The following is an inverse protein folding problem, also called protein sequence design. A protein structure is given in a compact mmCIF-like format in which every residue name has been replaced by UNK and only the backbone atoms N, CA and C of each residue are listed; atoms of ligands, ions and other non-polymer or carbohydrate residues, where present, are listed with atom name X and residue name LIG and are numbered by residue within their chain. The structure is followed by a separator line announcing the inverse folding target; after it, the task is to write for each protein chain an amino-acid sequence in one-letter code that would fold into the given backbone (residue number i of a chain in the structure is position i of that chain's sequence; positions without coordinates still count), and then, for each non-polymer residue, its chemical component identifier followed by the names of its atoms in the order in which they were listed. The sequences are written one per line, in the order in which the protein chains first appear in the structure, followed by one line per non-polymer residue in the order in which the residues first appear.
data_IF_998669961021
#
_entry.id   IF_998669961021
#
_cell.length_a   1.000
_cell.length_b   1.000
_cell.length_c   1.000
_cell.angle_alpha   90.00
_cell.angle_beta   90.00
_cell.angle_gamma   90.00
#
_symmetry.space_group_name_H-M   'P 1'
#
loop_
_entity.id
_entity.type
_entity.pdbx_description
1 polymer ?
#
# COMPACT_ATOMS: atom_id res chain seq x y z
N UNK A 1 -5.05 17.11 -8.05
CA UNK A 1 -4.21 17.23 -7.17
C UNK A 1 -2.74 17.34 -6.86
N UNK A 2 -2.48 16.02 -7.58
CA UNK A 2 -0.66 15.42 -7.08
C UNK A 2 -0.10 16.36 -8.88
N UNK A 3 -0.62 16.23 -10.06
CA UNK A 3 -0.15 16.85 -10.42
C UNK A 3 0.39 18.71 -10.41
N UNK A 4 -0.47 19.52 -9.32
CA UNK A 4 -0.27 20.63 -9.24
C UNK A 4 0.78 20.71 -7.99
N UNK A 5 0.58 19.55 -7.23
CA UNK A 5 2.06 19.34 -5.71
C UNK A 5 3.38 19.05 -6.86
N UNK A 6 3.13 18.15 -7.96
CA UNK A 6 4.44 18.66 -8.53
C UNK A 6 4.91 19.71 -9.19
N UNK A 7 3.91 20.21 -9.88
CA UNK A 7 3.96 21.85 -10.70
C UNK A 7 4.84 22.90 -9.48
N UNK A 8 3.91 22.94 -8.51
CA UNK A 8 4.84 23.36 -7.00
C UNK A 8 6.08 23.32 -6.72
N UNK A 9 6.39 21.90 -6.77
CA UNK A 9 7.58 21.13 -5.94
C UNK A 9 8.74 21.24 -7.18
N UNK A 10 8.75 21.55 -8.79
CA UNK A 10 9.35 22.12 -9.56
C UNK A 10 9.53 23.38 -9.94
N UNK A 11 8.86 23.92 -9.12
CA UNK A 11 9.05 26.14 -8.99
C UNK A 11 7.79 26.44 -9.80
N UNK A 12 6.43 26.02 -10.26
CA UNK A 12 5.70 26.72 -10.53
C UNK A 12 4.88 27.38 -9.47
N UNK A 13 5.05 28.99 -9.73
CA UNK A 13 4.30 29.54 -8.71
C UNK A 13 3.01 29.74 -8.70
N UNK A 14 2.17 29.89 -10.18
CA UNK A 14 0.91 29.95 -10.55
C UNK A 14 1.03 29.02 -11.79
N UNK A 15 -0.62 28.28 -11.75
CA UNK A 15 -0.62 27.13 -12.45
C UNK A 15 -2.13 27.68 -13.14
N UNK A 16 -2.55 28.31 -14.34
CA UNK A 16 -3.94 27.91 -14.63
C UNK A 16 -4.49 27.00 -15.42
N UNK A 17 -5.52 25.85 -14.57
CA UNK A 17 -6.02 24.85 -15.33
C UNK A 17 -7.09 24.97 -16.67
N UNK A 18 -7.29 25.65 -17.13
CA UNK A 18 -8.06 26.69 -17.68
C UNK A 18 -9.02 25.25 -18.33
N UNK A 19 -8.72 24.27 -19.22
CA UNK A 19 -9.44 23.65 -19.66
C UNK A 19 -10.29 22.96 -18.23
N UNK A 20 -10.01 22.51 -17.27
CA UNK A 20 -10.65 22.02 -15.95
C UNK A 20 -11.80 23.05 -15.51
N UNK A 21 -11.47 24.30 -16.00
CA UNK A 21 -12.92 25.49 -15.74
C UNK A 21 -13.31 25.25 -16.49
N UNK A 22 -13.07 25.28 -17.88
CA UNK A 22 -14.08 25.63 -18.81
C UNK A 22 -15.58 24.13 -19.12
N UNK A 23 -14.93 23.11 -18.57
CA UNK A 23 -14.99 21.78 -18.13
C UNK A 23 -15.98 21.71 -17.00
N UNK A 24 -15.99 22.46 -16.08
CA UNK A 24 -16.95 22.42 -14.83
C UNK A 24 -17.89 24.02 -15.38
N UNK A 25 -17.71 24.97 -15.91
CA UNK A 25 -18.79 25.35 -16.90
C UNK A 25 -19.39 25.02 -17.38
N UNK A 26 -19.15 23.56 -18.39
CA UNK A 26 -19.57 23.20 -19.36
C UNK A 26 -20.99 21.82 -18.62
N UNK A 27 -20.34 21.18 -17.56
CA UNK A 27 -20.86 20.54 -16.58
C UNK A 27 -22.11 21.27 -15.55
N UNK A 28 -22.19 22.40 -15.23
CA UNK A 28 -22.60 23.13 -14.38
C UNK A 28 -23.55 24.46 -14.85
N UNK A 29 -22.94 24.94 -16.04
CA UNK A 29 -23.57 25.36 -17.17
C UNK A 29 -22.77 27.20 -16.56
N UNK A 30 -22.92 28.42 -17.44
CA UNK A 30 -22.48 29.36 -17.32
C UNK A 30 -22.78 30.15 -16.03
N UNK A 31 -22.35 30.70 -15.08
CA UNK A 31 -22.43 31.55 -14.24
C UNK A 31 -22.83 31.24 -12.76
N UNK A 32 -23.64 31.47 -12.03
CA UNK A 32 -23.53 31.07 -10.50
C UNK A 32 -22.89 30.05 -10.02
N UNK A 33 -23.34 29.00 -10.40
CA UNK A 33 -23.39 27.74 -10.09
C UNK A 33 -22.11 27.16 -10.87
N UNK A 34 -21.62 27.80 -12.06
CA UNK A 34 -20.20 27.31 -12.77
C UNK A 34 -19.29 27.87 -11.84
N UNK A 35 -19.20 29.26 -11.46
CA UNK A 35 -18.50 29.78 -10.71
C UNK A 35 -18.28 29.41 -9.17
N UNK A 36 -18.85 28.83 -8.64
CA UNK A 36 -19.21 27.98 -7.93
C UNK A 36 -18.30 26.67 -7.51
N UNK A 37 -18.85 26.03 -8.75
CA UNK A 37 -17.91 24.43 -9.03
C UNK A 37 -16.43 24.81 -9.12
N UNK A 38 -16.10 25.92 -9.77
CA UNK A 38 -14.51 26.33 -10.03
C UNK A 38 -13.98 26.93 -8.65
N UNK A 39 -14.89 27.90 -7.56
CA UNK A 39 -14.33 28.20 -6.50
C UNK A 39 -14.15 27.02 -5.29
N UNK A 40 -14.92 25.87 -5.80
CA UNK A 40 -14.65 24.08 -5.05
C UNK A 40 -13.46 23.85 -5.25
N UNK A 41 -13.51 23.81 -6.87
CA UNK A 41 -12.75 23.27 -7.41
C UNK A 41 -10.72 23.40 -6.84
N UNK A 42 -10.85 25.19 -7.11
CA UNK A 42 -9.38 25.96 -6.29
C UNK A 42 -9.56 25.61 -4.63
N UNK A 43 -10.44 25.72 -3.87
CA UNK A 43 -10.35 25.43 -2.94
C UNK A 43 -10.45 23.92 -2.62
N UNK A 44 -10.70 22.62 -3.19
CA UNK A 44 -10.55 21.56 -2.77
C UNK A 44 -8.39 21.22 -3.55
N UNK A 45 -8.29 22.11 -4.41
CA UNK A 45 -6.81 21.73 -4.60
C UNK A 45 -6.06 22.12 -3.62
N UNK A 46 -6.27 23.98 -3.11
CA UNK A 46 -5.25 24.47 -2.29
C UNK A 46 -5.46 23.44 -0.63
N UNK A 47 -6.42 22.98 -0.13
CA UNK A 47 -6.66 22.23 0.73
C UNK A 47 -5.58 21.09 0.70
N UNK A 48 -5.80 20.20 -1.03
CA UNK A 48 -4.99 19.45 -1.17
C UNK A 48 -3.47 19.60 -1.10
N UNK A 49 -2.99 20.48 -1.66
CA UNK A 49 -1.64 20.83 -1.63
C UNK A 49 -1.37 20.99 0.00
N UNK A 50 -2.12 22.00 0.55
CA UNK A 50 -1.57 22.09 2.12
C UNK A 50 -1.28 20.32 3.15
N UNK A 51 -2.31 19.42 2.57
CA UNK A 51 -2.46 18.24 2.88
C UNK A 51 -0.76 17.87 3.15
N UNK A 52 -0.47 17.50 1.11
CA UNK A 52 0.76 17.19 0.99
C UNK A 52 1.89 18.04 1.93
N UNK A 53 1.90 19.13 1.81
CA UNK A 53 3.34 19.66 2.24
C UNK A 53 2.90 19.00 4.16
N UNK A 54 1.99 19.37 4.57
CA UNK A 54 1.89 18.86 5.77
C UNK A 54 2.28 17.66 5.67
N UNK A 55 1.93 16.56 5.22
CA UNK A 55 2.51 14.73 5.17
C UNK A 55 3.73 15.10 5.03
N UNK A 56 4.62 15.66 4.84
CA UNK A 56 5.56 16.03 4.31
C UNK A 56 6.90 16.71 5.50
N UNK A 57 6.14 17.75 6.40
CA UNK A 57 6.56 17.80 7.65
C UNK A 57 7.24 19.57 7.01
N UNK A 58 6.55 19.99 5.84
CA UNK A 58 6.85 21.34 5.33
C UNK A 58 5.93 22.22 5.03
N UNK A 59 6.01 23.27 6.31
CA UNK A 59 4.83 24.23 6.95
C UNK A 59 5.19 25.45 5.90
N UNK A 60 6.13 25.36 5.31
CA UNK A 60 5.48 27.16 4.20
C UNK A 60 6.10 26.77 2.67
N UNK A 61 5.60 27.48 1.29
CA UNK A 61 5.84 26.94 0.18
C UNK A 61 6.75 27.13 -0.26
N UNK A 62 7.61 28.52 0.04
CA UNK A 62 9.07 28.76 -0.23
C UNK A 62 10.00 27.22 0.32
N UNK A 63 9.71 26.38 1.01
CA UNK A 63 10.04 25.85 1.37
C UNK A 63 9.90 23.98 0.71
N UNK A 64 8.73 24.09 -0.25
CA UNK A 64 8.27 23.21 -0.85
C UNK A 64 8.99 22.79 -2.31
N UNK A 65 8.87 24.74 -2.21
CA UNK A 65 9.52 24.44 -4.10
C UNK A 65 11.25 24.45 -4.26
N UNK A 66 11.23 23.16 -5.17
CA UNK A 66 12.57 22.87 -5.45
C UNK A 66 13.21 22.07 -4.51
N UNK A 67 12.41 21.72 -3.54
CA UNK A 67 13.01 20.89 -2.19
C UNK A 67 13.24 19.39 -2.50
N UNK A 68 13.19 18.95 -3.94
CA UNK A 68 13.77 17.80 -4.42
C UNK A 68 13.39 16.36 -4.29
N UNK A 69 11.50 16.52 -3.72
CA UNK A 69 11.23 15.70 -3.25
C UNK A 69 10.55 14.73 -3.70
N UNK A 70 11.09 14.69 -5.20
CA UNK A 70 10.42 13.78 -6.57
C UNK A 70 11.66 12.70 -6.86
N UNK A 71 10.86 11.43 -7.50
CA UNK A 71 11.67 10.84 -7.53
C UNK A 71 11.16 10.18 -9.08
N UNK A 72 11.98 10.40 -10.17
CA UNK A 72 11.96 9.85 -11.52
C UNK A 72 12.01 8.65 -11.40
N UNK A 73 11.19 7.88 -11.88
CA UNK A 73 10.55 6.36 -12.44
C UNK A 73 10.53 6.12 -13.74
N UNK A 74 11.36 5.14 -14.73
CA UNK A 74 11.18 4.95 -15.81
C UNK A 74 11.39 6.16 -16.97
N UNK A 75 12.13 6.63 -16.39
CA UNK A 75 12.96 8.00 -17.16
C UNK A 75 14.26 7.50 -17.71
N UNK A 76 14.81 7.35 -18.72
CA UNK A 76 16.47 7.60 -19.24
C UNK A 76 17.68 9.20 -17.93
N UNK A 77 18.05 8.34 -17.60
CA UNK A 77 19.38 9.47 -16.66
C UNK A 77 19.30 10.94 -17.86
N UNK A 78 19.77 10.73 -19.03
CA UNK A 78 20.19 11.73 -19.93
C UNK A 78 19.20 12.33 -19.82
N UNK A 79 17.88 11.68 -20.07
CA UNK A 79 16.97 12.97 -20.12
C UNK A 79 16.37 13.86 -19.11
N UNK A 80 16.44 13.07 -17.55
CA UNK A 80 16.24 14.08 -16.44
C UNK A 80 17.74 14.93 -16.17
N UNK A 81 18.64 14.32 -16.27
CA UNK A 81 20.04 15.24 -16.32
C UNK A 81 19.73 16.65 -17.07
N UNK A 82 18.88 16.68 -18.08
CA UNK A 82 18.43 17.81 -19.14
C UNK A 82 17.40 18.50 -18.65
N UNK A 83 15.80 17.94 -18.24
CA UNK A 83 14.85 18.69 -17.83
C UNK A 83 14.42 18.89 -16.45
N UNK A 84 15.32 18.10 -15.97
CA UNK A 84 15.02 17.97 -14.42
C UNK A 84 16.30 17.04 -13.59
N UNK A 85 17.10 18.48 -14.08
CA UNK A 85 18.45 17.96 -13.29
C UNK A 85 18.11 18.29 -11.50
N UNK A 86 18.81 17.32 -11.08
CA UNK A 86 18.63 17.31 -9.57
C UNK A 86 17.91 16.23 -8.97
N UNK A 87 16.85 15.81 -9.72
CA UNK A 87 16.04 14.56 -9.58
C UNK A 87 16.32 13.27 -9.72
N UNK A 88 16.55 12.29 -8.63
CA UNK A 88 16.93 11.11 -8.65
C UNK A 88 16.32 10.01 -9.21
N UNK A 89 16.81 9.47 -9.81
CA UNK A 89 16.19 8.20 -10.63
C UNK A 89 17.18 7.15 -10.30
N UNK A 90 16.38 5.80 -10.42
CA UNK A 90 17.06 4.11 -10.04
C UNK A 90 16.28 3.77 -11.34
N UNK A 91 16.01 4.09 -11.75
CA UNK A 91 14.95 2.82 -12.78
C UNK A 91 14.74 3.79 -14.15
N UNK A 92 15.74 3.71 -15.05
CA UNK A 92 15.92 4.07 -16.53
C UNK A 92 14.71 3.29 -17.58
N UNK A 93 14.23 3.90 -18.39
CA UNK A 93 13.20 3.93 -19.05
C UNK A 93 13.36 4.27 -20.57
N UNK A 94 12.04 5.32 -20.41
CA UNK A 94 12.21 5.88 -21.89
C UNK A 94 12.68 7.60 -22.18
N UNK A 95 13.21 7.60 -23.00
CA UNK A 95 13.99 9.14 -23.51
C UNK A 95 13.09 9.87 -24.07
N UNK A 96 13.79 11.07 -24.64
CA UNK A 96 13.36 12.33 -25.37
C UNK A 96 12.36 11.63 -26.29
N UNK A 97 12.86 10.86 -27.48
CA UNK A 97 12.23 10.10 -28.45
C UNK A 97 10.58 9.76 -28.27
N UNK A 98 10.29 8.71 -27.39
CA UNK A 98 9.56 7.77 -26.40
C UNK A 98 8.26 9.64 -26.32
N UNK A 99 9.21 10.09 -25.36
CA UNK A 99 7.96 10.96 -24.89
C UNK A 99 7.51 11.81 -25.98
N UNK A 100 8.61 12.86 -26.90
CA UNK A 100 8.38 13.32 -28.02
C UNK A 100 6.90 12.26 -28.81
N UNK A 101 6.80 10.86 -28.89
CA UNK A 101 6.12 10.19 -29.45
C UNK A 101 4.51 10.15 -28.86
N UNK A 102 4.64 9.68 -27.59
CA UNK A 102 3.37 9.84 -26.48
C UNK A 102 3.48 11.89 -26.89
N UNK A 103 3.71 12.48 -26.62
CA UNK A 103 2.96 13.95 -27.15
C UNK A 103 2.55 13.97 -28.59
N UNK A 104 2.99 13.75 -29.52
CA UNK A 104 2.72 13.84 -30.76
C UNK A 104 1.08 13.08 -30.85
N UNK A 105 0.94 11.51 -30.43
CA UNK A 105 0.12 11.05 -30.65
C UNK A 105 -0.97 11.22 -29.89
N UNK A 106 -0.62 12.16 -28.58
CA UNK A 106 -2.06 12.76 -27.70
C UNK A 106 -2.16 13.98 -28.59
N UNK A 107 -1.72 14.65 -28.89
CA UNK A 107 -1.83 15.99 -30.10
C UNK A 107 -2.56 15.39 -31.32
N UNK A 108 -2.31 14.44 -32.06
CA UNK A 108 -2.78 13.40 -33.37
C UNK A 108 -3.91 13.02 -33.30
N UNK A 109 -4.17 12.60 -32.01
CA UNK A 109 -5.79 12.39 -31.39
C UNK A 109 -6.73 13.23 -31.06
N UNK A 110 -6.09 14.48 -30.11
CA UNK A 110 -6.91 16.08 -30.14
C UNK A 110 -7.55 16.49 -31.55
N UNK A 111 -6.53 16.79 -32.48
CA UNK A 111 -6.63 17.70 -33.37
C UNK A 111 -6.83 16.42 -34.85
N UNK A 112 -7.28 15.10 -34.67
CA UNK A 112 -7.44 14.61 -35.69
C UNK A 112 -8.46 14.66 -36.58
N UNK A 113 -8.23 14.85 -37.96
CA UNK A 113 -10.04 15.15 -38.65
C UNK A 113 -11.15 14.04 -38.60
N UNK A 114 -10.51 12.90 -37.90
CA UNK A 114 -11.75 12.18 -37.97
C UNK A 114 -13.02 12.07 -36.99
N UNK A 115 -14.05 12.78 -37.71
CA UNK A 115 -15.05 13.08 -36.94
C UNK A 115 -15.90 12.11 -36.14
N UNK A 116 -15.68 10.38 -36.06
CA UNK A 116 -15.86 9.47 -35.58
C UNK A 116 -15.77 9.46 -33.73
N UNK A 117 -13.87 9.57 -34.26
CA UNK A 117 -12.95 9.58 -32.81
C UNK A 117 -12.86 11.04 -32.61
N UNK A 118 -13.06 12.37 -32.81
CA UNK A 118 -13.08 13.48 -32.13
C UNK A 118 -13.63 13.83 -31.02
N UNK A 119 -14.92 13.19 -31.12
CA UNK A 119 -15.92 13.39 -30.18
C UNK A 119 -16.19 12.61 -29.11
N UNK A 120 -15.45 11.73 -28.95
CA UNK A 120 -15.50 10.39 -27.76
C UNK A 120 -14.36 10.38 -27.11
N UNK A 121 -14.89 10.54 -25.54
CA UNK A 121 -13.88 10.15 -24.85
C UNK A 121 -13.60 8.72 -24.80
N UNK A 122 -12.03 8.54 -24.56
CA UNK A 122 -11.69 7.36 -23.48
C UNK A 122 -12.57 7.09 -22.70
N UNK A 123 -12.81 5.22 -22.88
CA UNK A 123 -13.91 4.55 -21.40
C UNK A 123 -12.86 4.92 -19.94
N UNK A 124 -11.91 5.13 -20.16
CA UNK A 124 -10.88 5.16 -19.01
C UNK A 124 -10.91 4.46 -18.01
N UNK A 125 -11.22 4.37 -16.83
CA UNK A 125 -10.73 3.01 -16.24
C UNK A 125 -9.02 2.65 -15.30
N UNK A 126 -8.57 4.28 -14.95
CA UNK A 126 -7.59 4.43 -14.01
C UNK A 126 -7.57 3.71 -13.03
N UNK A 127 -9.04 3.53 -12.51
CA UNK A 127 -9.31 3.32 -11.24
C UNK A 127 -10.25 2.32 -10.74
N UNK A 128 -10.72 1.59 -12.12
CA UNK A 128 -12.05 0.90 -11.75
C UNK A 128 -11.67 0.22 -12.98
N UNK A 129 -11.94 -1.23 -12.99
CA UNK A 129 -12.01 -1.99 -14.87
C UNK A 129 -12.74 -1.05 -15.46
N UNK A 130 -13.10 -1.22 -16.29
CA UNK A 130 -13.81 -0.89 -17.80
C UNK A 130 -13.60 -1.66 -18.73
N UNK A 131 -14.19 -1.84 -19.74
CA UNK A 131 -14.69 -2.47 -21.20
C UNK A 131 -13.71 -1.73 -21.75
N UNK A 132 -12.70 -2.02 -22.86
CA UNK A 132 -11.99 -1.02 -23.23
C UNK A 132 -11.50 0.25 -22.98
N UNK A 133 -11.38 0.04 -21.66
CA UNK A 133 -10.86 1.05 -21.36
C UNK A 133 -9.43 1.04 -20.86
N UNK A 134 -8.59 1.33 -19.54
CA UNK A 134 -7.26 0.99 -19.52
C UNK A 134 -6.92 -0.34 -18.83
N UNK A 135 -6.17 -1.15 -19.19
CA UNK A 135 -5.69 -2.26 -18.76
C UNK A 135 -5.24 -2.85 -17.17
N UNK A 136 -5.42 -3.68 -16.75
CA UNK A 136 -4.86 -3.95 -15.59
C UNK A 136 -5.30 -5.25 -15.15
N UNK A 137 -4.14 -5.64 -14.48
CA UNK A 137 -3.26 -7.03 -13.91
C UNK A 137 -4.15 -8.06 -13.25
N UNK A 138 -5.37 -7.04 -12.32
CA UNK A 138 -6.44 -7.58 -11.41
C UNK A 138 -7.37 -7.13 -12.39
N UNK A 139 -7.93 -8.38 -13.41
CA UNK A 139 -9.03 -7.99 -14.52
C UNK A 139 -10.14 -8.85 -13.27
N UNK A 140 -12.00 -8.55 -13.86
CA UNK A 140 -12.60 -9.35 -12.92
C UNK A 140 -12.69 -10.93 -13.88
N UNK A 141 -12.12 -11.29 -14.56
CA UNK A 141 -11.89 -12.89 -15.09
C UNK A 141 -10.64 -13.45 -13.77
N UNK A 142 -9.61 -12.96 -13.69
CA UNK A 142 -8.57 -13.18 -12.86
C UNK A 142 -9.00 -13.64 -11.32
N UNK A 143 -9.67 -12.21 -11.17
CA UNK A 143 -10.59 -12.30 -9.49
C UNK A 143 -11.22 -13.46 -9.98
N UNK A 144 -12.46 -13.82 -10.27
CA UNK A 144 -13.49 -14.65 -10.57
C UNK A 144 -12.82 -15.91 -10.32
N UNK A 145 -11.93 -16.25 -11.23
CA UNK A 145 -11.07 -17.71 -10.95
C UNK A 145 -10.15 -17.89 -9.79
N UNK A 146 -9.64 -16.77 -9.32
CA UNK A 146 -9.48 -17.31 -7.67
C UNK A 146 -10.22 -17.35 -6.70
N UNK A 147 -11.57 -16.66 -6.55
CA UNK A 147 -12.54 -16.79 -5.92
C UNK A 147 -12.94 -18.24 -6.15
N UNK A 148 -13.13 -18.48 -7.19
CA UNK A 148 -13.58 -19.77 -7.93
C UNK A 148 -12.79 -20.95 -7.12
N UNK A 149 -11.48 -20.99 -8.11
CA UNK A 149 -10.45 -22.27 -7.08
C UNK A 149 -10.47 -22.26 -5.63
N UNK A 150 -10.31 -21.42 -4.72
CA UNK A 150 -10.62 -20.85 -3.13
C UNK A 150 -11.95 -21.45 -2.62
N UNK A 151 -12.98 -21.60 -3.26
CA UNK A 151 -14.68 -21.86 -3.00
C UNK A 151 -14.74 -23.08 -3.54
N UNK A 152 -14.18 -23.87 -4.20
CA UNK A 152 -14.12 -25.15 -4.26
C UNK A 152 -13.54 -25.92 -4.35
N UNK A 153 -12.31 -25.35 -3.95
CA UNK A 153 -10.91 -26.05 -3.84
C UNK A 153 -10.01 -26.89 -5.16
N UNK A 154 -10.46 -26.31 -6.15
CA UNK A 154 -9.91 -26.50 -7.49
C UNK A 154 -8.96 -25.92 -7.78
N UNK A 155 -7.41 -27.00 -7.49
CA UNK A 155 -6.29 -26.43 -7.94
C UNK A 155 -6.12 -25.96 -9.60
N UNK A 156 -7.11 -26.92 -10.02
CA UNK A 156 -6.63 -26.34 -11.92
C UNK A 156 -7.07 -25.23 -11.67
N UNK A 157 -8.46 -24.80 -11.28
CA UNK A 157 -8.90 -22.95 -11.55
C UNK A 157 -7.54 -22.18 -11.39
N UNK A 158 -6.70 -22.70 -10.23
CA UNK A 158 -5.89 -21.87 -9.40
C UNK A 158 -4.94 -21.18 -10.44
N UNK A 159 -4.32 -22.68 -11.18
CA UNK A 159 -3.41 -22.84 -12.14
C UNK A 159 -3.82 -21.90 -13.23
N UNK A 160 -4.94 -22.17 -13.65
CA UNK A 160 -5.67 -21.24 -14.57
C UNK A 160 -5.08 -19.19 -14.23
N UNK A 161 -5.72 -19.12 -12.97
CA UNK A 161 -5.37 -17.74 -12.10
C UNK A 161 -4.02 -17.68 -12.51
N UNK A 162 -3.06 -18.27 -11.88
CA UNK A 162 -1.92 -18.29 -11.66
C UNK A 162 -1.21 -17.55 -13.13
N UNK A 163 -1.64 -18.56 -14.14
CA UNK A 163 -1.04 -18.28 -15.63
C UNK A 163 -1.40 -16.98 -16.22
N UNK A 164 -2.82 -16.34 -15.68
CA UNK A 164 -3.36 -14.97 -15.94
C UNK A 164 -2.40 -14.23 -15.56
N UNK A 165 -1.90 -14.27 -14.20
CA UNK A 165 -1.22 -13.40 -13.44
C UNK A 165 -0.08 -13.24 -13.94
N UNK A 166 0.88 -14.45 -13.92
CA UNK A 166 2.66 -14.43 -14.05
C UNK A 166 2.47 -14.36 -15.60
N UNK A 167 2.23 -15.44 -16.06
CA UNK A 167 1.96 -14.75 -18.04
C UNK A 167 1.96 -13.44 -18.63
N UNK A 168 2.93 -12.59 -18.27
CA UNK A 168 3.46 -10.98 -18.97
C UNK A 168 3.83 -10.89 -20.12
N UNK A 169 4.33 -11.65 -20.94
CA UNK A 169 5.10 -11.75 -21.85
C UNK A 169 4.22 -11.16 -23.00
N UNK A 170 3.08 -10.86 -23.10
CA UNK A 170 2.60 -9.92 -24.52
C UNK A 170 2.26 -8.42 -23.85
N UNK A 171 1.73 -8.32 -22.38
CA UNK A 171 1.29 -7.03 -21.58
C UNK A 171 2.43 -6.98 -20.18
N UNK A 172 3.40 -6.44 -20.07
CA UNK A 172 4.11 -5.77 -18.76
C UNK A 172 3.31 -4.99 -18.21
N UNK A 173 2.87 -5.49 -17.10
CA UNK A 173 2.04 -4.90 -16.00
C UNK A 173 2.78 -4.49 -14.37
N UNK A 174 3.60 -5.38 -14.65
CA UNK A 174 4.61 -5.02 -13.25
C UNK A 174 6.12 -5.05 -13.76
N UNK A 175 7.02 -4.53 -12.40
CA UNK A 175 8.35 -5.01 -12.89
C UNK A 175 8.89 -5.93 -12.65
N UNK A 176 7.98 -7.20 -11.73
CA UNK A 176 8.22 -8.50 -11.73
C UNK A 176 8.01 -9.26 -13.23
N UNK A 177 7.22 -8.52 -14.07
CA UNK A 177 7.22 -9.34 -14.84
C UNK A 177 8.55 -9.34 -16.34
N UNK A 178 9.21 -8.66 -16.44
CA UNK A 178 10.17 -7.72 -16.90
C UNK A 178 11.52 -8.78 -16.10
N UNK A 179 11.48 -9.72 -14.85
CA UNK A 179 12.61 -10.31 -14.41
C UNK A 179 12.64 -12.14 -15.16
N UNK A 180 13.86 -11.96 -15.39
CA UNK A 180 14.39 -13.53 -15.83
C UNK A 180 14.75 -14.33 -14.72
N UNK A 181 14.32 -15.79 -14.46
CA UNK A 181 15.08 -16.45 -13.69
C UNK A 181 16.73 -16.85 -14.22
N UNK A 182 17.53 -16.64 -14.12
CA UNK A 182 19.26 -16.90 -14.11
C UNK A 182 19.67 -18.54 -13.24
N UNK A 183 18.78 -19.53 -14.22
CA UNK A 183 18.86 -20.84 -14.08
C UNK A 183 20.80 -21.29 -14.00
N UNK A 184 21.40 -21.91 -12.52
CA UNK A 184 22.50 -22.56 -13.03
C UNK A 184 22.82 -23.17 -14.33
N UNK A 185 24.23 -23.62 -14.92
CA UNK A 185 24.50 -24.72 -15.65
C UNK A 185 24.04 -25.83 -15.34
N UNK A 186 24.40 -26.44 -13.95
CA UNK A 186 23.57 -27.74 -13.62
C UNK A 186 22.57 -27.27 -12.65
N UNK A 187 21.76 -28.39 -12.85
CA UNK A 187 21.39 -28.79 -12.16
C UNK A 187 21.97 -29.18 -10.44
N UNK A 188 21.45 -28.99 -8.88
CA UNK A 188 21.92 -29.46 -8.08
C UNK A 188 20.67 -30.97 -7.90
N UNK A 189 20.71 -31.86 -7.22
CA UNK A 189 20.27 -33.39 -6.54
C UNK A 189 18.93 -32.15 -5.56
N UNK A 190 18.09 -33.20 -6.18
CA UNK A 190 16.86 -32.65 -5.16
C UNK A 190 16.39 -32.66 -3.73
N UNK A 191 17.39 -33.42 -3.05
CA UNK A 191 17.68 -33.25 -1.91
C UNK A 191 18.49 -32.40 -1.40
N UNK A 192 19.42 -32.06 -2.28
CA UNK A 192 20.34 -30.81 -1.52
C UNK A 192 19.23 -29.43 -1.65
N UNK A 193 18.28 -29.29 -2.23
CA UNK A 193 17.35 -28.06 -2.25
C UNK A 193 16.61 -28.02 -1.65
N UNK A 194 17.09 -27.00 -0.71
CA UNK A 194 16.12 -26.21 0.67
C UNK A 194 14.84 -27.06 0.29
N UNK A 195 13.97 -27.67 1.82
CA UNK A 195 13.28 -27.76 1.85
C UNK A 195 11.99 -27.02 1.74
N UNK A 196 10.73 -27.15 1.08
CA UNK A 196 9.85 -26.04 0.93
C UNK A 196 9.16 -25.51 2.57
N UNK A 197 8.82 -26.49 3.37
CA UNK A 197 8.59 -26.09 4.62
C UNK A 197 10.09 -25.06 5.39
N UNK A 198 10.98 -25.05 4.77
CA UNK A 198 12.37 -24.27 5.65
C UNK A 198 12.25 -23.40 4.83
N UNK A 199 11.97 -23.03 3.62
CA UNK A 199 11.63 -21.39 2.54
C UNK A 199 10.21 -20.93 3.59
N UNK A 200 9.43 -21.36 3.47
CA UNK A 200 8.23 -20.46 4.18
C UNK A 200 8.35 -19.72 5.23
N UNK A 201 8.99 -20.03 6.10
CA UNK A 201 9.41 -19.40 7.23
C UNK A 201 10.00 -18.49 8.09
N UNK A 202 10.63 -17.97 6.07
CA UNK A 202 11.13 -16.46 5.94
C UNK A 202 9.99 -15.61 5.45
N UNK A 203 9.06 -16.21 4.81
CA UNK A 203 7.90 -15.57 4.51
C UNK A 203 6.92 -14.52 5.47
N UNK A 204 6.49 -13.38 5.39
CA UNK A 204 5.51 -12.99 6.22
C UNK A 204 4.28 -12.24 5.44
N UNK A 205 3.25 -12.24 5.76
CA UNK A 205 2.36 -11.53 4.97
C UNK A 205 2.50 -9.75 5.17
N UNK A 206 1.97 -8.65 4.70
CA UNK A 206 2.29 -7.68 4.62
C UNK A 206 1.61 -7.23 6.11
N UNK A 207 1.42 -6.03 6.54
CA UNK A 207 1.20 -5.20 7.43
C UNK A 207 -0.35 -4.83 7.02
N UNK A 208 -1.42 -5.49 7.76
CA UNK A 208 -2.58 -5.19 7.39
C UNK A 208 -3.30 -5.17 8.27
N UNK A 209 -3.57 -3.97 9.16
CA UNK A 209 -4.65 -3.94 10.18
C UNK A 209 -6.41 -3.84 10.33
N UNK A 210 -6.58 -4.00 11.58
CA UNK A 210 -8.19 -4.94 11.47
C UNK A 210 -8.70 -3.48 11.60
N UNK A 211 -9.55 -3.37 10.69
CA UNK A 211 -10.57 -2.16 10.55
C UNK A 211 -10.43 -1.51 9.20
N UNK A 212 -9.24 -2.40 8.53
CA UNK A 212 -8.80 -2.17 6.83
C UNK A 212 -9.29 -3.12 6.28
N UNK A 213 -8.86 -4.39 6.84
CA UNK A 213 -9.22 -5.88 6.62
C UNK A 213 -10.68 -6.31 7.22
N UNK A 214 -11.58 -7.05 7.20
CA UNK A 214 -12.28 -7.38 8.26
C UNK A 214 -11.36 -8.87 9.62
N UNK A 215 -12.37 -8.77 10.17
CA UNK A 215 -12.35 -9.91 11.78
C UNK A 215 -11.73 -10.93 10.71
N UNK A 216 -12.49 -11.65 10.24
CA UNK A 216 -12.62 -12.76 9.66
C UNK A 216 -11.37 -13.01 8.37
N UNK A 217 -11.14 -12.04 7.44
CA UNK A 217 -9.75 -11.84 6.78
C UNK A 217 -8.22 -12.10 7.23
N UNK A 218 -8.21 -10.66 8.31
CA UNK A 218 -7.08 -10.45 9.39
C UNK A 218 -6.80 -11.93 10.08
N UNK A 219 -7.68 -12.61 10.42
CA UNK A 219 -7.70 -14.02 11.28
C UNK A 219 -7.51 -15.09 10.60
N UNK A 220 -7.86 -15.38 9.48
CA UNK A 220 -7.69 -16.27 8.47
C UNK A 220 -5.94 -16.20 7.77
N UNK A 221 -5.85 -15.05 7.26
CA UNK A 221 -4.44 -15.07 7.49
C UNK A 221 -3.43 -15.54 8.35
N UNK A 222 -3.77 -15.02 9.81
CA UNK A 222 -2.68 -15.41 10.55
C UNK A 222 -2.61 -17.27 10.57
N UNK A 223 -3.87 -17.89 11.16
CA UNK A 223 -3.87 -19.41 10.52
C UNK A 223 -3.08 -19.88 10.00
N UNK A 224 -3.99 -19.15 8.58
CA UNK A 224 -2.84 -19.96 7.28
C UNK A 224 -1.86 -20.34 7.15
N UNK A 225 -0.80 -18.60 8.20
CA UNK A 225 0.48 -18.60 7.96
C UNK A 225 0.74 -19.21 9.10
N UNK A 226 0.51 -19.45 10.30
CA UNK A 226 0.99 -20.39 11.24
C UNK A 226 0.62 -22.27 11.12
N UNK A 227 -0.09 -22.37 10.39
CA UNK A 227 0.03 -23.73 9.88
C UNK A 227 1.19 -23.83 8.47
N UNK A 228 1.56 -23.07 7.85
CA UNK A 228 2.35 -23.78 6.90
C UNK A 228 3.78 -23.26 7.81
N UNK A 229 4.25 -22.53 8.64
CA UNK A 229 4.89 -22.32 9.92
C UNK A 229 5.35 -20.65 9.29
N UNK A 230 4.63 -19.93 8.46
CA UNK A 230 5.43 -18.61 7.73
C UNK A 230 4.73 -17.47 9.27
N UNK A 231 4.84 -16.13 8.71
CA UNK A 231 4.47 -15.54 9.63
C UNK A 231 3.11 -13.80 9.56
N UNK A 232 2.50 -14.09 9.97
CA UNK A 232 1.31 -13.19 9.99
C UNK A 232 1.68 -11.84 10.39
N UNK A 233 1.12 -10.74 9.59
CA UNK A 233 1.44 -9.29 10.68
C UNK A 233 0.28 -8.94 11.38
N UNK A 234 0.07 -8.11 12.20
CA UNK A 234 -1.21 -7.50 12.69
C UNK A 234 -1.64 -6.26 12.22
N UNK A 235 -0.47 -5.53 11.56
CA UNK A 235 -0.58 -4.28 11.04
C UNK A 235 -0.33 -3.41 12.71
N UNK A 236 -0.81 -2.19 12.24
CA UNK A 236 -0.97 -1.43 13.88
C UNK A 236 -2.08 -1.15 14.21
N UNK A 237 -3.01 -1.93 14.15
CA UNK A 237 -4.40 -2.25 14.64
C UNK A 237 -4.66 -2.82 15.98
N UNK A 238 -4.01 -3.57 16.36
CA UNK A 238 -4.18 -4.31 17.21
C UNK A 238 -4.33 -5.70 17.18
N UNK A 239 -4.86 -6.67 17.98
CA UNK A 239 -5.36 -7.61 18.40
C UNK A 239 -6.06 -8.54 19.36
N UNK A 240 -7.39 -8.74 19.02
CA UNK A 240 -8.09 -9.30 20.14
C UNK A 240 -7.61 -10.02 20.71
N UNK A 241 -7.97 -10.37 21.78
CA UNK A 241 -6.97 -10.77 23.26
C UNK A 241 -7.67 -12.66 23.08
N UNK A 242 -8.56 -13.16 22.99
CA UNK A 242 -9.12 -14.14 22.53
C UNK A 242 -8.33 -15.14 21.44
N UNK A 243 -8.12 -14.22 20.68
CA UNK A 243 -6.56 -15.27 19.44
C UNK A 243 -5.05 -15.41 19.96
N UNK A 244 -5.38 -14.65 21.32
CA UNK A 244 -3.73 -14.96 21.94
C UNK A 244 -4.03 -16.85 22.66
N UNK A 245 -5.00 -17.30 22.63
CA UNK A 245 -5.68 -18.50 23.34
C UNK A 245 -5.25 -19.64 22.39
N UNK A 246 -4.45 -20.79 22.53
CA UNK A 246 -4.17 -21.58 21.52
C UNK A 246 -5.54 -22.73 21.46
N UNK A 247 -5.85 -23.00 20.48
CA UNK A 247 -7.07 -24.01 20.27
C UNK A 247 -6.90 -25.76 21.02
N UNK A 248 -7.20 -25.68 22.17
CA UNK A 248 -7.30 -26.94 22.18
C UNK A 248 -8.10 -28.48 22.15
N UNK A 249 -9.29 -27.98 21.04
CA UNK A 249 -10.29 -28.97 20.80
C UNK A 249 -10.75 -28.75 19.25
N UNK A 250 -10.80 -29.39 18.65
CA UNK A 250 -11.81 -29.45 17.05
C UNK A 250 -12.58 -28.14 17.52
N UNK A 251 -12.99 -27.19 16.78
CA UNK A 251 -13.73 -25.64 16.65
C UNK A 251 -14.18 -25.17 15.14
N UNK A 252 -14.94 -24.77 15.06
CA UNK A 252 -14.98 -23.49 13.98
C UNK A 252 -14.59 -21.99 14.33
N UNK A 253 -14.24 -21.35 12.94
CA UNK A 253 -14.21 -20.13 13.31
C UNK A 253 -15.18 -18.84 13.88
N UNK A 254 -15.99 -19.43 13.16
CA UNK A 254 -17.36 -18.55 14.02
C UNK A 254 -17.60 -18.40 15.47
N UNK A 255 -17.31 -19.97 16.27
CA UNK A 255 -17.56 -19.98 17.47
C UNK A 255 -16.55 -19.09 18.13
N UNK A 256 -15.37 -18.61 17.51
CA UNK A 256 -14.55 -17.59 17.87
C UNK A 256 -14.74 -16.39 18.08
N UNK A 257 -14.85 -15.73 16.82
CA UNK A 257 -15.19 -14.38 16.10
C UNK A 257 -16.61 -13.86 16.05
N UNK A 258 -17.57 -15.33 15.86
CA UNK A 258 -19.13 -14.88 15.91
C UNK A 258 -19.52 -15.13 14.80
N UNK A 259 -20.78 -15.81 14.39
CA UNK A 259 -20.96 -16.16 12.87
C UNK A 259 -21.10 -14.89 12.55
N UNK A 260 -21.91 -13.89 12.62
CA UNK A 260 -21.95 -12.56 12.08
C UNK A 260 -20.80 -11.76 11.23
N UNK A 261 -19.53 -12.42 11.47
CA UNK A 261 -18.54 -12.05 10.99
C UNK A 261 -17.49 -13.15 10.01
N UNK A 262 -18.14 -14.09 9.80
CA UNK A 262 -17.71 -15.68 8.95
C UNK A 262 -18.88 -15.40 7.76
N UNK A 263 -18.30 -14.87 6.89
CA UNK A 263 -18.73 -15.70 5.47
C UNK A 263 -18.40 -17.15 5.23
N UNK A 264 -17.38 -17.49 5.13
CA UNK A 264 -17.05 -19.05 5.20
C UNK A 264 -16.72 -19.70 6.45
N UNK A 265 -17.05 -20.62 7.04
CA UNK A 265 -16.66 -20.78 8.27
C UNK A 265 -15.57 -22.22 7.95
N UNK A 266 -14.63 -21.80 8.91
CA UNK A 266 -13.75 -22.64 8.79
C UNK A 266 -13.21 -23.62 10.07
N UNK A 267 -12.82 -24.95 9.74
CA UNK A 267 -12.51 -25.73 10.74
C UNK A 267 -11.18 -25.70 11.46
N UNK A 268 -11.21 -25.06 12.75
CA UNK A 268 -10.07 -25.35 13.48
C UNK A 268 -9.40 -26.55 14.64
N UNK A 269 -7.82 -26.98 13.94
CA UNK A 269 -8.26 -28.06 14.99
C UNK A 269 -7.44 -28.11 16.05
N UNK A 270 -7.31 -28.71 16.99
CA UNK A 270 -6.49 -29.08 18.32
C UNK A 270 -4.83 -28.85 17.70
N UNK A 271 -4.32 -27.17 18.40
CA UNK A 271 -3.10 -26.98 18.24
C UNK A 271 -3.05 -25.86 16.90
N UNK A 272 -3.85 -25.35 16.46
CA UNK A 272 -4.02 -24.01 15.86
C UNK A 272 -4.15 -22.85 16.60
N UNK A 273 -3.58 -22.41 16.27
CA UNK A 273 -3.32 -20.44 16.65
C UNK A 273 -3.87 -19.40 15.84
N UNK A 274 -4.88 -18.66 16.53
CA UNK A 274 -5.29 -17.72 15.60
C UNK A 274 -4.32 -16.14 15.52
N UNK A 275 -3.39 -16.34 16.75
CA UNK A 275 -2.02 -15.41 17.11
C UNK A 275 -1.35 -14.98 15.83
N UNK A 276 -1.37 -13.93 15.56
CA UNK A 276 -0.35 -13.35 14.80
C UNK A 276 1.15 -13.18 15.21
N UNK A 277 1.89 -13.97 14.68
CA UNK A 277 3.37 -13.92 14.85
C UNK A 277 3.95 -12.40 15.11
N UNK A 278 4.21 -11.53 14.43
CA UNK A 278 4.99 -10.29 14.04
C UNK A 278 3.05 -9.47 14.55
N UNK A 279 3.82 -8.73 15.64
CA UNK A 279 2.92 -7.20 15.95
C UNK A 279 3.42 -6.14 15.95
N UNK A 280 2.99 -5.35 15.03
CA UNK A 280 3.38 -4.15 14.59
C UNK A 280 3.11 -2.75 15.69
N UNK A 281 3.98 -2.06 15.99
CA UNK A 281 3.78 -1.31 17.06
C UNK A 281 3.93 0.19 16.13
N UNK A 282 2.77 0.98 16.18
CA UNK A 282 3.44 2.58 15.21
C UNK A 282 3.71 3.68 16.66
N UNK A 283 1.90 4.15 16.83
CA UNK A 283 1.71 5.09 17.88
C UNK A 283 1.38 4.28 18.83
N UNK A 284 1.23 4.86 20.13
CA UNK A 284 0.45 3.72 21.33
C UNK A 284 -0.71 3.99 21.20
N UNK A 285 -1.60 4.88 20.55
CA UNK A 285 -2.37 5.24 20.38
C UNK A 285 -3.72 4.34 20.01
N UNK A 286 -3.03 2.86 19.10
CA UNK A 286 -3.59 1.98 18.46
C UNK A 286 -3.92 0.68 18.92
N UNK A 287 -3.79 0.55 19.92
CA UNK A 287 -4.20 -1.07 20.83
C UNK A 287 -2.66 -1.49 21.32
N UNK A 288 -1.85 -0.76 21.59
CA UNK A 288 -0.88 -1.64 22.03
C UNK A 288 -0.72 -1.37 23.59
N UNK A 289 -0.76 -3.42 23.68
CA UNK A 289 -0.83 -3.22 25.34
C UNK A 289 -0.25 -4.31 25.83
N UNK A 290 0.70 -4.19 26.90
CA UNK A 290 2.00 -5.37 27.57
C UNK A 290 1.33 -6.90 26.93
N UNK A 291 -0.25 -7.01 27.14
CA UNK A 291 -0.27 -8.01 26.88
C UNK A 291 -0.37 -8.80 25.28
N UNK A 292 -0.81 -7.43 24.51
CA UNK A 292 0.25 -7.62 23.18
C UNK A 292 1.42 -7.96 22.87
N UNK A 293 1.85 -7.05 23.24
CA UNK A 293 3.86 -7.01 23.26
C UNK A 293 4.01 -8.57 23.54
N UNK A 294 3.95 -9.52 24.74
CA UNK A 294 3.86 -10.43 25.38
C UNK A 294 3.90 -11.51 24.33
N UNK A 295 2.58 -11.06 23.53
CA UNK A 295 2.10 -12.05 22.77
C UNK A 295 2.89 -12.27 21.73
N UNK A 296 3.96 -11.38 21.10
CA UNK A 296 4.43 -11.46 19.89
C UNK A 296 5.58 -13.06 19.72
N UNK A 297 6.06 -13.10 18.41
CA UNK A 297 7.53 -14.03 18.34
C UNK A 297 7.88 -12.46 17.51
N UNK A 298 7.75 -11.26 17.12
CA UNK A 298 8.69 -10.53 16.57
C UNK A 298 7.44 -9.24 16.99
N UNK A 299 8.05 -8.28 17.50
CA UNK A 299 7.49 -6.84 16.97
C UNK A 299 8.68 -6.09 16.19
N UNK A 300 7.32 -5.30 15.24
CA UNK A 300 7.67 -4.43 14.07
C UNK A 300 7.46 -2.85 14.42
N UNK A 301 8.57 -1.94 14.76
CA UNK A 301 8.47 -1.15 15.23
C UNK A 301 8.15 0.12 13.35
N UNK A 302 7.03 0.18 13.25
CA UNK A 302 6.57 1.32 12.30
C UNK A 302 7.03 3.09 12.42
N UNK A 303 8.32 2.68 11.88
CA UNK A 303 9.13 4.30 11.60
C UNK A 303 7.76 4.75 10.47
N UNK A 304 7.84 4.82 9.35
CA UNK A 304 6.77 5.35 8.20
C UNK A 304 5.88 4.61 7.48
N UNK A 305 5.39 5.11 6.81
CA UNK A 305 4.45 4.36 5.86
C UNK A 305 4.55 5.39 4.28
N UNK A 306 4.73 3.99 3.08
CA UNK A 306 4.91 4.80 1.74
C UNK A 306 3.08 5.27 1.33
N UNK A 307 2.26 5.51 2.20
CA UNK A 307 0.94 6.22 2.48
C UNK A 307 1.08 7.29 1.20
N UNK A 308 0.46 7.64 0.42
CA UNK A 308 -0.04 8.99 -0.96
C UNK A 308 0.03 10.07 -0.31
N UNK A 309 0.95 10.88 -0.73
CA UNK A 309 1.09 12.69 -0.42
C UNK A 309 -0.23 12.77 -0.29
N UNK A 310 -0.70 13.64 0.61
CA UNK A 310 -1.95 13.90 1.06
C UNK A 310 -3.54 13.37 1.27
N UNK A 311 -3.43 12.01 1.35
CA UNK A 311 -3.56 10.92 1.82
C UNK A 311 -3.63 10.32 3.44
N UNK A 312 -2.36 10.09 3.33
CA UNK A 312 -2.14 9.84 4.52
C UNK A 312 -2.74 8.17 5.07
N UNK A 313 -2.41 7.73 6.46
CA UNK A 313 -2.95 6.44 7.09
C UNK A 313 -3.80 6.66 7.27
N UNK A 314 -5.52 6.46 6.95
CA UNK A 314 -6.67 6.66 7.70
C UNK A 314 -7.73 5.78 7.46
N UNK A 315 -7.91 5.97 8.82
CA UNK A 315 -9.19 4.55 8.89
C UNK A 315 -10.71 5.55 8.76
N UNK A 316 -11.54 5.83 8.19
CA UNK A 316 -12.56 6.35 7.99
C UNK A 316 -13.17 5.94 9.21
N UNK A 317 -14.14 7.32 9.76
CA UNK A 317 -14.98 6.87 11.36
C UNK A 317 -16.29 5.81 10.49
N UNK A 318 -16.55 5.64 9.26
CA UNK A 318 -17.65 4.87 9.11
C UNK A 318 -17.31 3.36 9.77
N UNK A 319 -16.13 3.02 8.67
CA UNK A 319 -15.06 2.02 9.27
C UNK A 319 -14.97 1.71 11.01
N UNK A 320 -14.76 2.84 11.72
CA UNK A 320 -14.29 2.61 13.64
C UNK A 320 -16.12 2.04 14.07
N UNK A 321 -16.08 0.64 13.90
CA UNK A 321 -17.38 0.11 14.90
C UNK A 321 -16.54 0.32 16.08
N UNK A 322 -17.80 0.13 17.02
CA UNK A 322 -17.89 -0.55 18.58
C UNK A 322 -16.42 -1.20 18.88
N UNK A 323 -16.33 -2.70 17.91
CA UNK A 323 -15.59 -3.47 17.96
C UNK A 323 -13.84 -2.88 17.98
N UNK A 324 -14.08 -2.02 16.64
CA UNK A 324 -12.36 -1.25 16.18
C UNK A 324 -12.31 0.20 17.42
N UNK A 325 -13.53 0.60 17.68
CA UNK A 325 -12.62 1.59 18.98
C UNK A 325 -13.00 0.99 20.25
N UNK A 326 -13.26 -0.28 20.46
CA UNK A 326 -12.64 -0.70 21.63
C UNK A 326 -11.21 -0.94 21.80
N UNK A 327 -10.92 -1.80 20.58
CA UNK A 327 -9.76 -2.70 20.06
C UNK A 327 -8.62 -1.64 19.92
N UNK A 328 -9.11 -0.45 19.65
CA UNK A 328 -8.10 0.90 19.23
C UNK A 328 -8.09 1.92 20.36
N UNK A 329 -8.37 1.65 21.27
CA UNK A 329 -8.81 2.56 22.66
C UNK A 329 -9.25 3.85 22.26
N UNK A 330 -10.29 3.95 21.33
CA UNK A 330 -10.32 5.14 20.31
C UNK A 330 -11.97 5.06 20.57
N UNK A 331 -12.59 6.57 19.75
CA UNK A 331 -14.42 6.75 19.82
C UNK A 331 -14.28 6.01 18.95
N UNK A 332 -15.68 5.22 18.99
CA UNK A 332 -16.36 4.49 17.58
C UNK A 332 -17.19 6.06 16.59
N UNK A 333 -16.83 5.71 15.21
CA UNK A 333 -17.58 6.78 14.26
C UNK A 333 -16.45 8.02 14.20
N UNK A 334 -15.25 8.40 14.97
CA UNK A 334 -14.40 9.23 14.53
C UNK A 334 -13.41 8.38 13.76
N UNK A 335 -12.61 9.09 13.10
CA UNK A 335 -11.63 8.59 11.96
C UNK A 335 -10.31 8.58 12.41
N UNK A 336 -9.71 7.67 12.06
CA UNK A 336 -8.23 7.39 13.15
C UNK A 336 -6.71 7.85 11.66
N UNK A 337 -6.27 8.66 12.22
CA UNK A 337 -4.84 9.26 11.55
C UNK A 337 -3.91 8.77 11.71
N UNK A 338 -3.05 7.51 11.10
CA UNK A 338 -1.30 7.13 11.18
C UNK A 338 -0.60 8.02 10.37
N UNK A 339 0.15 9.22 11.14
CA UNK A 339 1.03 9.89 10.86
C UNK A 339 2.27 8.80 9.76
N UNK A 340 2.30 9.59 8.75
CA UNK A 340 3.43 9.05 8.56
C UNK A 340 5.08 8.51 9.23
N UNK A 341 5.62 9.61 9.55
CA UNK A 341 6.75 9.48 10.92
C UNK A 341 6.29 8.59 11.87
N UNK A 342 6.37 8.11 13.00
CA UNK A 342 6.97 8.12 14.44
C UNK A 342 6.90 8.68 15.25
N UNK A 343 6.17 9.52 15.97
CA UNK A 343 5.75 10.45 16.30
C UNK A 343 7.14 11.00 17.25
N UNK A 344 7.24 9.91 17.92
CA UNK A 344 8.64 9.34 19.68
C UNK A 344 9.44 9.46 18.99
N UNK A 345 10.06 8.86 17.61
CA UNK A 345 11.45 8.83 17.40
C UNK A 345 12.06 9.80 16.26
N UNK A 346 13.25 10.82 16.40
CA UNK A 346 13.46 12.07 15.79
C UNK A 346 15.61 11.10 15.98
N UNK A 347 16.09 10.37 16.50
CA UNK A 347 17.10 9.72 16.18
C UNK A 347 17.21 8.80 16.17
N UNK A 348 18.63 7.87 15.99
CA UNK A 348 18.96 6.61 16.35
C UNK A 348 18.73 6.37 18.23
N UNK A 349 19.03 7.30 18.69
CA UNK A 349 19.07 6.99 20.21
C UNK A 349 17.92 7.07 20.54
N UNK A 350 16.77 7.34 20.16
CA UNK A 350 15.34 7.54 20.40
C UNK A 350 14.37 5.80 19.95
N UNK A 351 15.47 5.28 19.05
CA UNK A 351 15.15 4.19 18.55
C UNK A 351 15.84 3.31 19.00
N UNK A 352 17.29 3.49 19.75
CA UNK A 352 17.78 2.62 20.23
C UNK A 352 16.52 2.16 21.93
N UNK A 353 16.02 2.93 22.42
CA UNK A 353 15.34 3.58 23.27
C UNK A 353 14.35 2.41 23.66
N UNK A 354 13.63 2.65 22.37
CA UNK A 354 12.11 2.30 22.19
C UNK A 354 12.45 0.77 22.22
N UNK A 355 13.65 0.47 21.01
CA UNK A 355 14.24 -1.11 21.12
C UNK A 355 14.43 -1.87 22.19
N UNK A 356 15.20 -1.27 23.10
CA UNK A 356 15.31 -1.50 24.66
C UNK A 356 14.09 -1.61 25.16
N UNK A 357 13.35 -1.07 25.39
CA UNK A 357 11.87 -1.15 26.06
C UNK A 357 11.13 -2.09 25.82
N UNK A 358 10.78 -2.31 24.18
CA UNK A 358 10.22 -3.47 23.61
C UNK A 358 10.46 -4.82 24.11
N UNK A 359 12.27 -4.76 23.82
CA UNK A 359 12.95 -5.85 24.36
C UNK A 359 13.04 -5.85 26.06
N UNK A 360 12.45 -5.28 26.85
CA UNK A 360 12.21 -5.30 28.34
C UNK A 360 10.80 -5.73 28.87
N UNK A 361 9.60 -5.49 27.80
CA UNK A 361 8.36 -5.92 27.86
C UNK A 361 8.14 -7.28 26.83
N UNK A 362 8.64 -7.63 26.05
CA UNK A 362 9.46 -9.44 25.71
C UNK A 362 10.48 -9.55 25.00
N UNK A 363 11.21 -9.74 26.28
CA UNK A 363 12.56 -10.80 25.97
C UNK A 363 13.03 -11.66 24.54
N UNK A 364 12.30 -12.43 24.83
CA UNK A 364 12.36 -13.47 23.82
C UNK A 364 11.89 -13.21 22.70
N UNK A 365 11.46 -11.92 21.74
CA UNK A 365 10.81 -11.53 20.48
C UNK A 365 11.87 -11.44 19.22
N UNK A 366 11.88 -11.03 18.48
CA UNK A 366 12.26 -10.05 18.11
C UNK A 366 11.84 -9.00 17.41
N UNK A 367 12.83 -7.84 17.15
CA UNK A 367 12.72 -6.52 17.08
C UNK A 367 13.12 -6.37 15.73
N UNK A 368 12.06 -5.97 14.79
CA UNK A 368 12.25 -5.53 13.55
C UNK A 368 11.96 -3.96 13.15
N UNK A 369 12.39 -3.20 12.36
CA UNK A 369 12.16 -1.76 11.74
C UNK A 369 11.11 -1.54 10.16
N UNK A 370 10.04 -1.35 10.03
CA UNK A 370 9.75 -1.19 8.96
C UNK A 370 10.41 0.39 8.55
N UNK A 371 10.65 0.29 7.33
CA UNK A 371 10.80 1.28 6.39
C UNK A 371 10.51 1.70 5.42
N UNK A 372 10.28 2.92 4.57
CA UNK A 372 9.80 3.18 3.33
C UNK A 372 10.87 2.50 2.45
N UNK A 373 9.94 2.19 1.34
CA UNK A 373 10.78 1.69 0.10
C UNK A 373 11.41 3.02 -0.64
N UNK A 374 11.92 3.77 -0.35
CA UNK A 374 12.39 5.24 -1.13
C UNK A 374 13.78 5.45 -1.79
N UNK A 375 14.37 6.47 -2.27
CA UNK A 375 15.79 6.39 -2.79
C UNK A 375 16.40 6.64 -1.11
N UNK A 376 17.72 6.50 -1.47
CA UNK A 376 18.34 6.40 0.37
C UNK A 376 17.84 5.61 1.67
N UNK A 377 16.61 4.82 1.90
CA UNK A 377 16.31 3.74 2.28
C UNK A 377 17.54 2.96 3.11
N UNK A 378 18.71 2.58 2.56
CA UNK A 378 20.21 1.75 2.79
C UNK A 378 20.90 2.89 3.38
N UNK A 379 20.69 3.93 3.49
CA UNK A 379 21.61 4.66 4.65
C UNK A 379 20.51 5.17 5.75
N UNK A 380 19.62 5.26 5.66
CA UNK A 380 18.59 4.68 7.23
C UNK A 380 18.62 3.77 8.10
N UNK A 381 18.40 2.29 7.03
CA UNK A 381 19.14 1.15 7.46
C UNK A 381 20.31 1.23 8.46
N UNK A 382 20.84 1.46 7.81
CA UNK A 382 22.52 1.68 8.23
C UNK A 382 22.44 2.66 9.72
N UNK A 383 21.14 3.49 10.23
CA UNK A 383 21.32 4.41 11.29
C UNK A 383 20.08 2.84 11.77
N UNK A 384 19.30 2.34 11.28
CA UNK A 384 18.37 1.21 12.30
C UNK A 384 19.32 0.48 12.89
N UNK A 385 20.70 -0.21 11.78
CA UNK A 385 21.22 -1.02 12.63
C UNK A 385 22.40 -0.78 13.49
N UNK A 386 22.14 0.44 14.28
CA UNK A 386 23.10 1.05 14.85
C UNK A 386 22.44 0.98 16.03
N UNK A 387 21.48 1.06 16.40
CA UNK A 387 20.22 1.11 17.27
C UNK A 387 20.05 -0.22 18.05
#
# INVERSE_FOLDING_TARGET
MHHFAVLAGYGAEAVHPYLAMETLQQLFGEGAEGDKAIAHFVKAIGKGLMKVMSKMGISTYMSYTGAQIFEAVGLQQAFVDRYFTGTTSQVEGIGVFEVMEEAIRSHHKAFSADPVLAGMLDAGGEYAFRIRGEEHMWTPDAIAKLQHATRTDKYDTYKEYAAIINDQSQRHMTLRGLFELRNAEHAIPLDEVEPVKDIVKRFATGAMSLGSISTEAHTTLAIAMNRIGGKSNTGEGGEDVMRFKPITQAMRLSQIIGESRVERDIELNAGDSLRSSIKQVASGRFGVTTEYLVNADQIQIKMAQGAKPGEGGQLPGHKVSEYIGALRHSVPGVGLISPPPHHDIYSIEDLAQLIHDLKNANPRADVSVKLVSEIGVGTIAAGVAKA
#
